data_IF_852920158765
#
_entry.id   IF_852920158765
#
_cell.length_a   1.000
_cell.length_b   1.000
_cell.length_c   1.000
_cell.angle_alpha   90.00
_cell.angle_beta   90.00
_cell.angle_gamma   90.00
#
_symmetry.space_group_name_H-M   'P 1'
#
loop_
_entity.id
_entity.type
_entity.pdbx_description
1 polymer ?
#
# COMPACT_ATOMS: atom_id res chain seq x y z
N UNK A 1 -31.82 -24.84 -13.83
CA UNK A 1 -31.50 -24.13 -13.16
C UNK A 1 -29.58 -23.96 -12.91
N UNK A 2 -29.29 -22.88 -13.73
CA UNK A 2 -27.90 -22.44 -13.41
C UNK A 2 -28.09 -21.54 -11.93
N UNK A 3 -27.55 -22.40 -11.24
CA UNK A 3 -27.55 -21.35 -9.63
C UNK A 3 -26.25 -20.60 -10.21
N UNK A 4 -27.06 -19.15 -10.03
CA UNK A 4 -26.10 -18.09 -10.21
C UNK A 4 -24.77 -18.22 -9.01
N UNK A 5 -23.68 -18.45 -9.36
CA UNK A 5 -22.55 -18.70 -8.22
C UNK A 5 -22.02 -17.19 -8.00
N UNK A 6 -21.91 -16.93 -6.37
CA UNK A 6 -21.55 -16.25 -5.73
C UNK A 6 -20.00 -16.18 -5.22
N UNK A 7 -19.38 -16.10 -5.54
CA UNK A 7 -17.81 -15.35 -5.10
C UNK A 7 -17.63 -14.19 -4.31
N UNK A 8 -17.30 -14.72 -2.84
CA UNK A 8 -17.12 -13.44 -1.96
C UNK A 8 -15.65 -12.85 -2.10
N UNK A 9 -15.24 -12.07 -2.22
CA UNK A 9 -13.65 -11.08 -2.38
C UNK A 9 -13.47 -10.97 -0.67
N UNK A 10 -12.31 -11.09 -0.38
CA UNK A 10 -12.50 -10.82 1.05
C UNK A 10 -10.78 -9.59 0.84
N UNK A 11 -11.17 -8.28 1.36
CA UNK A 11 -9.61 -7.75 1.13
C UNK A 11 -9.98 -6.34 2.90
N UNK A 12 -8.42 -6.24 3.01
CA UNK A 12 -8.19 -5.37 4.74
C UNK A 12 -9.21 -4.22 3.94
N UNK A 13 -9.66 -3.58 5.37
CA UNK A 13 -10.74 -2.68 5.02
C UNK A 13 -9.88 -1.00 4.31
N UNK A 14 -8.67 -0.91 4.26
CA UNK A 14 -7.97 0.41 3.53
C UNK A 14 -8.41 0.67 2.01
N UNK A 15 -8.39 2.03 1.67
CA UNK A 15 -9.09 2.47 0.66
C UNK A 15 -7.94 1.85 -0.39
N UNK A 16 -6.83 1.77 -0.23
CA UNK A 16 -6.19 0.74 -0.98
C UNK A 16 -6.54 -0.59 -1.49
N UNK A 17 -6.45 -1.24 -0.36
CA UNK A 17 -6.67 -2.95 -0.39
C UNK A 17 -8.48 -2.77 -1.36
N UNK A 18 -9.52 -2.28 -1.08
CA UNK A 18 -10.83 -2.24 -1.68
C UNK A 18 -10.59 -1.98 -3.27
N UNK A 19 -9.68 -0.94 -3.20
CA UNK A 19 -9.48 -0.43 -4.67
C UNK A 19 -9.18 -1.97 -5.53
N UNK A 20 -7.76 -2.11 -4.80
CA UNK A 20 -7.22 -3.82 -5.29
C UNK A 20 -8.23 -4.84 -5.48
N UNK A 21 -9.03 -4.98 -4.56
CA UNK A 21 -10.26 -6.34 -4.70
C UNK A 21 -11.14 -5.74 -5.83
N UNK A 22 -11.63 -4.45 -5.88
CA UNK A 22 -12.24 -4.17 -6.63
C UNK A 22 -12.07 -4.18 -8.71
N UNK A 23 -10.07 -4.11 -8.49
CA UNK A 23 -9.73 -4.61 -10.06
C UNK A 23 -9.98 -5.86 -10.07
N UNK A 24 -9.68 -7.08 -9.01
CA UNK A 24 -9.68 -8.55 -9.05
C UNK A 24 -11.44 -8.64 -9.77
N UNK A 25 -12.06 -7.79 -8.67
CA UNK A 25 -13.59 -8.01 -9.40
C UNK A 25 -13.87 -7.96 -10.86
N UNK A 26 -13.62 -6.74 -11.09
CA UNK A 26 -13.77 -6.24 -12.79
C UNK A 26 -12.77 -7.05 -13.08
N UNK A 27 -11.94 -7.62 -13.52
CA UNK A 27 -11.43 -8.72 -14.02
C UNK A 27 -11.76 -10.52 -14.10
N UNK A 28 -12.25 -10.68 -12.96
CA UNK A 28 -13.50 -11.30 -12.87
C UNK A 28 -14.72 -11.06 -13.70
N UNK A 29 -15.15 -10.87 -13.43
CA UNK A 29 -16.58 -9.89 -13.84
C UNK A 29 -16.62 -10.09 -15.73
N UNK A 30 -15.53 -9.22 -16.06
CA UNK A 30 -15.13 -9.71 -17.74
C UNK A 30 -14.67 -11.20 -17.83
N UNK A 31 -14.37 -12.22 -17.19
CA UNK A 31 -14.43 -12.87 -18.09
C UNK A 31 -15.56 -14.33 -17.93
N UNK A 32 -16.40 -13.94 -16.78
CA UNK A 32 -17.46 -15.06 -15.88
C UNK A 32 -18.42 -13.62 -15.64
N UNK A 33 -19.10 -13.27 -16.66
CA UNK A 33 -20.36 -12.40 -16.50
C UNK A 33 -21.32 -13.14 -15.93
N UNK A 34 -21.74 -14.15 -15.37
CA UNK A 34 -22.99 -15.10 -15.00
C UNK A 34 -22.45 -15.40 -13.50
N UNK A 35 -21.44 -14.60 -12.91
CA UNK A 35 -20.33 -14.84 -11.69
C UNK A 35 -21.31 -13.86 -10.64
N UNK A 36 -21.75 -13.69 -9.58
CA UNK A 36 -22.09 -12.66 -8.67
C UNK A 36 -21.15 -12.87 -7.87
N UNK A 37 -20.58 -10.70 -7.41
CA UNK A 37 -19.47 -10.89 -6.31
C UNK A 37 -20.15 -9.87 -5.05
N UNK A 38 -19.36 -10.69 -4.05
CA UNK A 38 -19.60 -10.20 -3.27
C UNK A 38 -18.13 -9.53 -2.34
N UNK A 39 -18.26 -8.32 -1.70
CA UNK A 39 -17.26 -7.70 -1.28
C UNK A 39 -17.00 -7.63 -0.09
N UNK A 40 -15.95 -8.34 0.72
CA UNK A 40 -15.96 -8.44 2.49
C UNK A 40 -14.69 -7.50 2.78
N UNK A 41 -15.01 -6.89 3.30
CA UNK A 41 -13.63 -5.51 3.72
C UNK A 41 -14.02 -6.19 5.49
N UNK A 42 -12.33 -6.65 5.97
CA UNK A 42 -12.13 -7.19 7.42
C UNK A 42 -10.73 -5.98 8.00
N UNK A 43 -11.18 -5.72 8.70
CA UNK A 43 -10.14 -5.05 10.00
C UNK A 43 -8.98 -6.02 10.05
N UNK A 44 -7.95 -5.67 9.99
CA UNK A 44 -6.57 -6.70 10.40
C UNK A 44 -6.14 -6.44 11.84
N UNK A 45 -5.44 -7.28 12.63
CA UNK A 45 -4.97 -6.83 13.63
C UNK A 45 -4.02 -6.26 13.20
N UNK A 46 -3.19 -6.05 12.84
CA UNK A 46 -2.47 -5.00 12.37
C UNK A 46 -3.39 -3.76 11.94
N UNK A 47 -3.88 -3.46 11.36
CA UNK A 47 -4.87 -2.46 10.86
C UNK A 47 -5.53 -1.72 12.39
N UNK A 48 -5.29 -2.52 13.37
CA UNK A 48 -5.89 -2.13 15.06
C UNK A 48 -4.67 -1.66 15.84
N UNK A 49 -3.47 -2.35 15.55
CA UNK A 49 -2.58 -2.17 16.28
C UNK A 49 -1.59 -0.96 15.60
N UNK A 50 -1.68 0.33 15.44
CA UNK A 50 -0.61 1.00 14.69
C UNK A 50 0.67 1.18 15.53
N UNK A 51 0.81 1.12 16.85
CA UNK A 51 2.21 0.97 17.30
C UNK A 51 2.60 -0.54 17.45
N UNK A 52 2.49 -1.23 16.56
CA UNK A 52 3.59 -2.61 16.55
C UNK A 52 4.61 -2.14 15.79
N UNK A 53 5.86 -2.48 16.69
CA UNK A 53 6.82 -2.01 16.32
C UNK A 53 6.81 -3.01 14.61
N UNK A 54 7.06 -2.98 13.69
CA UNK A 54 7.53 -3.16 12.15
C UNK A 54 8.84 -3.50 11.90
N UNK A 55 9.76 -3.34 12.69
CA UNK A 55 11.50 -3.51 12.45
C UNK A 55 11.46 -4.97 13.23
N UNK A 56 10.78 -5.41 14.10
CA UNK A 56 10.76 -6.97 14.52
C UNK A 56 10.34 -7.79 13.05
N UNK A 57 10.81 -8.98 13.10
CA UNK A 57 10.83 -9.65 11.65
C UNK A 57 9.23 -10.47 12.04
N UNK A 58 8.31 -10.44 13.27
CA UNK A 58 7.42 -10.97 13.48
C UNK A 58 5.90 -10.61 13.11
N UNK A 59 6.17 -9.80 12.59
CA UNK A 59 4.97 -8.54 11.96
C UNK A 59 4.50 -8.78 10.49
N UNK A 60 5.09 -9.90 9.72
CA UNK A 60 4.99 -10.04 8.39
C UNK A 60 3.93 -11.03 7.96
N UNK A 61 3.16 -11.35 8.99
CA UNK A 61 1.85 -11.89 8.92
C UNK A 61 0.50 -11.40 9.24
N UNK A 62 0.85 -10.67 10.28
CA UNK A 62 -0.44 -9.88 11.12
C UNK A 62 -1.70 -9.25 9.91
N UNK A 63 -0.45 -8.83 8.72
CA UNK A 63 -1.96 -8.31 8.32
C UNK A 63 -2.65 -9.45 6.90
N UNK A 64 -2.29 -10.37 7.17
CA UNK A 64 -2.74 -11.92 6.14
C UNK A 64 -3.03 -13.28 6.83
N UNK A 65 -2.70 -13.42 7.70
CA UNK A 65 -3.14 -14.47 9.04
C UNK A 65 -5.08 -14.38 8.48
N UNK A 66 -5.37 -13.04 9.43
CA UNK A 66 -6.94 -12.92 9.86
C UNK A 66 -7.97 -13.50 8.35
N UNK A 67 -7.16 -13.20 7.11
CA UNK A 67 -7.82 -12.83 6.06
C UNK A 67 -7.62 -14.41 5.37
N UNK A 68 -6.57 -15.11 5.67
CA UNK A 68 -6.36 -16.46 4.95
C UNK A 68 -7.04 -17.17 5.78
N UNK A 69 -7.33 -17.42 7.07
CA UNK A 69 -7.88 -17.66 8.04
C UNK A 69 -9.43 -17.79 7.76
N UNK A 70 -9.85 -16.23 7.47
CA UNK A 70 -11.57 -16.27 7.05
C UNK A 70 -11.41 -16.63 5.65
N UNK A 71 -10.86 -16.98 4.60
CA UNK A 71 -11.10 -17.71 3.49
C UNK A 71 -10.96 -18.71 3.67
N UNK A 72 -10.28 -19.58 4.57
CA UNK A 72 -10.47 -20.89 4.44
C UNK A 72 -11.64 -21.32 5.63
N UNK A 73 -12.60 -20.72 6.28
CA UNK A 73 -13.44 -21.15 6.81
C UNK A 73 -14.79 -20.76 5.85
N UNK A 74 -14.50 -19.42 4.74
CA UNK A 74 -15.82 -19.01 4.19
C UNK A 74 -15.64 -20.11 2.23
N UNK A 75 -16.68 -20.56 2.53
CA UNK A 75 -16.82 -21.29 0.81
C UNK A 75 -17.08 -19.72 0.07
N UNK A 76 -16.16 -20.76 -1.13
CA UNK A 76 -16.58 -20.05 -2.58
C UNK A 76 -15.82 -18.22 -2.39
N UNK A 77 -14.89 -18.40 -1.65
CA UNK A 77 -14.09 -17.28 -1.49
C UNK A 77 -12.79 -17.03 -1.90
N UNK A 78 -12.33 -15.84 -2.29
CA UNK A 78 -11.09 -15.35 -2.40
C UNK A 78 -10.37 -14.21 -1.69
N UNK A 79 -8.96 -14.17 -1.53
CA UNK A 79 -8.21 -12.94 -0.44
C UNK A 79 -7.47 -12.48 -1.51
N UNK A 80 -7.40 -10.90 -1.43
CA UNK A 80 -7.25 -9.68 -2.67
C UNK A 80 -6.06 -9.43 -1.20
N UNK A 81 -4.54 -9.48 -1.18
CA UNK A 81 -3.85 -8.82 -1.22
C UNK A 81 -2.73 -8.09 -1.83
N UNK A 82 -1.77 -6.88 -1.34
CA UNK A 82 -0.86 -5.88 -1.55
C UNK A 82 0.30 -6.86 -2.19
N UNK A 83 1.09 -7.63 -2.94
CA UNK A 83 1.87 -8.09 -3.37
C UNK A 83 3.53 -7.97 -1.85
N UNK A 84 3.42 -6.46 -1.36
CA UNK A 84 4.23 -6.06 -0.55
C UNK A 84 4.09 -6.84 1.01
N UNK A 85 2.65 -7.24 1.03
CA UNK A 85 1.69 -7.38 2.57
C UNK A 85 2.20 -8.72 2.79
N UNK A 86 2.35 -9.53 1.43
CA UNK A 86 2.24 -10.89 1.38
C UNK A 86 3.54 -11.29 2.31
N UNK A 87 3.56 -12.77 2.93
CA UNK A 87 4.59 -13.34 3.84
C UNK A 87 5.26 -13.88 2.48
N UNK A 88 6.97 -14.00 2.69
CA UNK A 88 7.41 -14.52 2.00
C UNK A 88 7.35 -16.49 1.97
N UNK A 89 6.95 -16.66 3.50
CA UNK A 89 6.88 -17.82 4.21
C UNK A 89 5.41 -18.34 3.35
N UNK A 90 5.36 -20.15 2.58
CA UNK A 90 4.25 -20.20 2.34
C UNK A 90 3.03 -20.58 3.44
N UNK A 91 2.12 -20.34 3.33
CA UNK A 91 1.60 -20.38 3.73
C UNK A 91 0.26 -21.70 3.32
N UNK A 92 -0.01 -22.92 4.33
CA UNK A 92 -0.45 -24.27 3.22
C UNK A 92 -1.67 -24.29 4.02
N UNK A 93 -2.05 -23.67 3.89
CA UNK A 93 -3.57 -23.45 4.40
C UNK A 93 -4.27 -22.53 3.21
N UNK A 94 -3.52 -21.77 2.11
CA UNK A 94 -4.28 -20.87 0.83
C UNK A 94 -3.07 -20.92 -0.18
N UNK A 95 -3.44 -20.77 -1.36
CA UNK A 95 -2.84 -21.21 -2.90
C UNK A 95 -2.85 -19.51 -3.30
N UNK A 96 -1.68 -19.17 -3.75
CA UNK A 96 -1.86 -18.54 -5.02
C UNK A 96 -2.01 -18.67 -6.61
N UNK A 97 -3.07 -18.18 -6.79
CA UNK A 97 -4.04 -18.75 -7.58
C UNK A 97 -3.42 -17.81 -9.55
N UNK A 98 -3.84 -16.81 -8.28
CA UNK A 98 -3.30 -15.55 -9.55
C UNK A 98 -2.91 -14.06 -9.29
N UNK A 99 -2.27 -12.95 -10.16
CA UNK A 99 -2.00 -12.13 -9.83
C UNK A 99 -2.76 -11.18 -11.36
N UNK A 100 -2.97 -9.83 -11.30
CA UNK A 100 -3.16 -9.19 -12.07
C UNK A 100 -1.90 -8.17 -12.92
N UNK A 101 -1.84 -7.74 -14.42
CA UNK A 101 -0.70 -7.28 -14.82
C UNK A 101 -0.24 -6.16 -13.33
N UNK A 102 1.08 -6.08 -13.66
CA UNK A 102 1.41 -5.17 -12.60
C UNK A 102 1.15 -3.38 -13.27
N UNK A 103 0.94 -2.72 -12.36
CA UNK A 103 1.03 -1.44 -12.59
C UNK A 103 2.49 -0.76 -12.19
N UNK A 104 2.64 0.83 -12.14
CA UNK A 104 3.56 1.08 -12.25
C UNK A 104 4.37 1.05 -10.75
N UNK A 105 5.41 0.84 -10.33
CA UNK A 105 5.77 0.49 -8.84
C UNK A 105 6.85 1.81 -8.59
N UNK A 106 7.19 2.74 -9.55
CA UNK A 106 7.77 3.40 -9.50
C UNK A 106 7.40 4.49 -8.33
N UNK A 107 8.80 4.78 -7.52
CA UNK A 107 8.70 5.63 -6.22
C UNK A 107 8.09 7.14 -6.74
N UNK A 108 7.23 7.86 -6.39
CA UNK A 108 6.54 9.36 -6.51
C UNK A 108 7.28 10.30 -5.36
N UNK A 109 8.10 11.18 -6.20
CA UNK A 109 7.85 12.49 -4.95
C UNK A 109 6.88 13.77 -5.20
N UNK A 110 5.89 13.97 -4.28
CA UNK A 110 5.53 14.90 -3.99
C UNK A 110 5.92 16.09 -3.48
N UNK A 111 6.45 17.23 -4.22
CA UNK A 111 6.51 18.12 -3.43
C UNK A 111 5.60 19.16 -3.08
N UNK A 112 5.72 20.04 -2.26
CA UNK A 112 4.88 21.42 -1.90
C UNK A 112 4.94 22.84 -2.65
N UNK A 113 3.53 22.95 -2.94
CA UNK A 113 3.62 24.24 -4.29
C UNK A 113 4.17 25.37 -3.93
N UNK A 114 4.99 25.60 -2.55
CA UNK A 114 5.85 26.68 -2.08
C UNK A 114 6.92 26.46 -2.75
N UNK A 115 7.36 25.39 -3.16
CA UNK A 115 8.81 25.47 -3.74
C UNK A 115 9.01 25.90 -4.71
N UNK A 116 7.82 25.72 -6.14
CA UNK A 116 8.16 25.89 -7.14
C UNK A 116 8.43 27.09 -7.60
N UNK A 117 8.50 28.47 -6.79
CA UNK A 117 9.34 29.95 -7.22
C UNK A 117 10.77 30.10 -6.73
N UNK A 118 11.22 28.84 -5.57
CA UNK A 118 12.21 28.71 -5.32
C UNK A 118 13.42 28.41 -5.90
N UNK A 119 14.42 28.90 -6.05
CA UNK A 119 15.76 28.68 -6.92
C UNK A 119 16.62 27.65 -5.21
N UNK A 120 16.63 28.19 -4.36
CA UNK A 120 17.64 27.70 -3.16
C UNK A 120 16.62 27.56 -2.06
N UNK A 121 17.43 26.08 -1.29
CA UNK A 121 16.79 25.91 0.24
C UNK A 121 17.72 25.83 0.99
N UNK A 122 18.02 26.33 1.87
CA UNK A 122 18.63 25.66 3.47
C UNK A 122 19.11 24.13 3.65
N UNK A 123 17.40 23.81 3.91
CA UNK A 123 16.96 22.65 4.32
C UNK A 123 15.54 22.22 3.27
N UNK A 124 16.07 20.90 2.78
CA UNK A 124 15.26 20.21 2.30
C UNK A 124 14.75 19.19 2.79
N UNK A 125 13.54 18.78 3.62
CA UNK A 125 13.10 18.45 4.66
C UNK A 125 11.83 17.41 3.45
N UNK A 126 12.35 15.82 3.60
CA UNK A 126 11.23 14.79 2.95
C UNK A 126 10.70 13.99 4.02
N UNK A 127 9.73 13.84 3.89
CA UNK A 127 8.97 12.68 4.46
C UNK A 127 9.07 11.40 3.87
N UNK A 128 9.74 10.30 4.84
CA UNK A 128 9.78 8.63 4.15
C UNK A 128 10.56 8.31 5.44
N UNK A 129 9.86 6.98 5.75
CA UNK A 129 10.21 6.08 6.93
C UNK A 129 11.62 4.88 6.31
N UNK A 130 11.40 5.04 4.92
CA UNK A 130 12.16 3.83 4.33
C UNK A 130 13.23 3.79 4.26
N UNK A 131 14.15 3.28 4.64
CA UNK A 131 15.89 3.31 4.16
C UNK A 131 16.27 2.87 3.16
N UNK A 132 15.86 2.40 1.88
CA UNK A 132 15.62 2.42 0.96
C UNK A 132 15.56 3.48 0.17
N UNK A 133 14.18 4.08 0.41
CA UNK A 133 13.98 5.25 -0.06
C UNK A 133 15.03 6.56 -0.16
N UNK A 134 14.95 6.37 1.47
CA UNK A 134 16.54 7.63 1.95
C UNK A 134 18.21 7.72 0.73
N UNK A 135 18.49 6.70 0.91
CA UNK A 135 19.49 6.07 -0.01
C UNK A 135 19.25 6.71 -1.61
N UNK A 136 18.09 6.17 -1.90
CA UNK A 136 17.85 6.62 -3.39
C UNK A 136 17.95 8.08 -3.47
N UNK A 137 17.23 8.91 -2.62
CA UNK A 137 16.79 10.27 -2.53
C UNK A 137 18.33 11.23 -2.42
N UNK A 138 19.23 10.74 -1.15
CA UNK A 138 20.20 10.97 -1.53
C UNK A 138 21.16 11.07 -2.47
N UNK A 139 21.49 10.14 -3.31
CA UNK A 139 22.19 9.77 -4.72
C UNK A 139 21.50 10.38 -5.22
N UNK A 140 20.65 10.93 -5.58
CA UNK A 140 19.95 11.20 -7.09
C UNK A 140 18.76 12.35 -6.79
N UNK A 141 18.30 12.82 -6.00
CA UNK A 141 17.44 13.93 -5.51
C UNK A 141 17.75 15.57 -6.10
N UNK A 142 19.05 15.80 -6.21
CA UNK A 142 19.92 17.11 -6.86
C UNK A 142 19.74 17.29 -8.47
N UNK A 143 19.20 15.66 -9.18
CA UNK A 143 19.13 15.39 -10.81
C UNK A 143 17.44 15.67 -11.25
N UNK A 144 16.97 15.27 -9.91
CA UNK A 144 15.51 14.77 -10.26
C UNK A 144 14.43 16.16 -10.01
N UNK A 145 15.00 17.36 -9.22
CA UNK A 145 14.49 18.37 -8.70
C UNK A 145 14.63 19.40 -9.52
N UNK A 146 14.34 20.85 -9.93
CA UNK A 146 14.73 21.93 -10.39
C UNK A 146 15.22 22.78 -8.85
N UNK A 147 15.24 22.43 -7.99
CA UNK A 147 15.48 23.43 -6.61
C UNK A 147 17.05 22.89 -6.15
N UNK A 148 17.67 23.57 -5.81
CA UNK A 148 18.92 23.31 -5.10
C UNK A 148 18.99 23.62 -3.84
N UNK A 149 19.73 22.85 -2.97
CA UNK A 149 19.48 22.79 -1.67
C UNK A 149 20.84 22.80 -1.01
N UNK A 150 20.76 23.12 0.90
CA UNK A 150 22.28 22.73 1.58
C UNK A 150 22.43 21.54 1.79
N UNK A 151 21.18 21.10 2.47
CA UNK A 151 21.38 19.56 2.86
C UNK A 151 19.98 19.05 2.73
N UNK A 152 19.74 17.71 3.12
CA UNK A 152 18.74 17.17 3.16
C UNK A 152 18.52 16.72 4.41
N UNK A 153 17.22 16.18 4.57
CA UNK A 153 16.73 15.88 5.96
C UNK A 153 15.39 14.99 6.23
N UNK A 154 15.35 13.93 6.86
CA UNK A 154 14.16 13.27 6.86
C UNK A 154 13.24 12.83 8.21
N UNK A 155 12.01 13.47 7.94
CA UNK A 155 10.87 13.50 8.75
C UNK A 155 9.88 12.03 8.48
N UNK A 156 10.19 11.12 9.87
CA UNK A 156 9.23 9.66 9.70
C UNK A 156 7.70 10.20 9.68
N UNK A 157 7.34 8.76 9.01
CA UNK A 157 5.71 9.07 8.98
C UNK A 157 5.62 7.52 8.18
N UNK A 158 4.33 7.47 9.16
CA UNK A 158 3.47 6.36 9.51
C UNK A 158 2.31 5.98 9.31
N UNK A 159 1.46 5.25 8.35
CA UNK A 159 -0.02 5.46 8.08
C UNK A 159 -0.11 4.71 7.14
N UNK A 160 -1.31 4.88 6.50
CA UNK A 160 -1.87 4.43 5.31
C UNK A 160 -1.73 5.97 4.38
N UNK A 161 -1.87 5.81 2.80
CA UNK A 161 -1.72 6.48 1.72
C UNK A 161 -2.16 8.29 2.43
N UNK A 162 -3.41 7.92 2.55
CA UNK A 162 -4.40 9.21 3.14
C UNK A 162 -3.85 9.59 4.26
N UNK A 163 -3.66 8.88 5.10
CA UNK A 163 -3.03 9.28 6.70
C UNK A 163 -1.66 10.26 6.40
N UNK A 164 -0.75 9.68 5.67
CA UNK A 164 0.27 10.22 5.35
C UNK A 164 0.43 11.47 4.64
N UNK A 165 -0.82 11.69 3.75
CA UNK A 165 -1.21 12.60 2.79
C UNK A 165 -1.57 13.81 3.46
N UNK A 166 -2.59 13.47 4.83
CA UNK A 166 -2.85 14.49 5.56
C UNK A 166 -1.71 14.89 6.52
N UNK A 167 -0.70 14.37 7.06
CA UNK A 167 0.09 14.59 7.64
C UNK A 167 1.02 15.54 7.12
N UNK A 168 1.74 15.15 5.91
CA UNK A 168 2.26 15.81 5.02
C UNK A 168 1.78 16.98 4.78
N UNK A 169 0.40 17.46 4.37
CA UNK A 169 0.36 18.85 4.25
C UNK A 169 0.44 19.68 5.12
N UNK A 170 0.01 19.23 6.81
CA UNK A 170 -0.11 20.05 7.57
C UNK A 170 1.47 20.21 8.89
N UNK A 171 2.51 19.50 8.21
CA UNK A 171 3.92 19.18 8.75
C UNK A 171 4.76 20.52 8.15
N UNK A 172 5.90 20.56 8.12
CA UNK A 172 6.77 21.45 7.69
C UNK A 172 7.78 20.84 6.32
N UNK A 173 7.63 19.41 6.31
CA UNK A 173 7.98 18.77 5.51
C UNK A 173 7.94 19.47 3.89
N UNK A 174 8.17 19.68 2.93
CA UNK A 174 8.85 20.01 2.12
C UNK A 174 8.17 18.64 0.53
N UNK A 175 8.76 17.69 0.87
CA UNK A 175 8.28 16.79 0.07
C UNK A 175 7.85 15.54 0.91
N UNK A 176 7.13 14.54 0.06
CA UNK A 176 7.07 13.24 0.48
C UNK A 176 6.88 12.27 0.02
N UNK A 177 7.73 11.25 -0.16
CA UNK A 177 7.39 9.98 -1.24
C UNK A 177 6.61 8.73 -1.25
N UNK A 178 5.93 8.62 -2.08
CA UNK A 178 5.02 7.52 -2.43
C UNK A 178 4.83 6.64 -3.27
N UNK A 179 4.77 5.13 -3.40
CA UNK A 179 4.31 4.64 -4.54
C UNK A 179 3.11 3.93 -4.57
#
# INVERSE_FOLDING_TARGET
>A
NQLNKTINIISRSSTLAKIQAQMVGSAISKKHPKISLNYISTKTSGDVNQNLDISKSTTMGVFTSDISDQVVNEEDSIAVHSWKDFPIEDNKKTNIYGTLKRGDMRDMLFLKTELKNLKYIDELIIMTLSPRRRYALETNLAELIPISYGKISFLEIRGNINTRLNKFIKSKAHCIVVA
#
